data_IF_213690424605
#
_entry.id   IF_213690424605
#
_cell.length_a   1.000
_cell.length_b   1.000
_cell.length_c   1.000
_cell.angle_alpha   90.00
_cell.angle_beta   90.00
_cell.angle_gamma   90.00
#
_symmetry.space_group_name_H-M   'P 1'
#
loop_
_entity.id
_entity.type
_entity.pdbx_description
1 polymer ?
#
# COMPACT_ATOMS: atom_id res chain seq x y z
N UNK A 1 -54.51 -2.24 23.63
CA UNK A 1 -52.92 -2.77 23.53
C UNK A 1 -52.27 -1.85 22.39
N UNK A 2 -51.40 -1.17 22.93
CA UNK A 2 -50.42 -0.13 22.27
C UNK A 2 -48.95 -1.22 22.07
N UNK A 3 -48.75 -1.14 20.45
CA UNK A 3 -47.31 -2.44 20.17
C UNK A 3 -46.42 -1.31 20.32
N UNK A 4 -45.50 -1.44 20.94
CA UNK A 4 -44.21 -0.07 21.06
C UNK A 4 -43.15 -0.22 19.94
N UNK A 5 -42.63 0.72 19.40
CA UNK A 5 -41.67 1.06 18.28
C UNK A 5 -40.55 0.12 18.14
N UNK A 6 -40.55 -0.77 17.25
CA UNK A 6 -39.19 -1.55 17.10
C UNK A 6 -38.26 -0.40 16.65
N UNK A 7 -37.26 -0.14 17.41
CA UNK A 7 -35.97 0.96 17.48
C UNK A 7 -35.12 0.22 16.34
N UNK A 8 -35.38 0.50 15.19
CA UNK A 8 -34.31 0.52 13.67
C UNK A 8 -32.81 0.20 14.75
N UNK A 9 -32.53 -1.04 14.39
CA UNK A 9 -30.86 -1.41 14.91
C UNK A 9 -30.20 -1.23 13.89
N UNK A 10 -29.92 -0.24 13.53
CA UNK A 10 -28.65 0.37 12.36
C UNK A 10 -27.48 -0.45 12.79
N UNK A 11 -27.56 -1.48 12.64
CA UNK A 11 -26.25 -2.31 12.00
C UNK A 11 -25.14 -1.48 11.54
N UNK A 12 -24.54 -0.38 12.07
CA UNK A 12 -23.64 0.47 11.80
C UNK A 12 -22.62 -0.92 11.56
N UNK A 13 -22.08 -0.96 10.16
CA UNK A 13 -21.07 -1.57 9.79
C UNK A 13 -20.27 -1.65 9.96
N UNK A 14 -19.26 -2.40 10.98
CA UNK A 14 -17.99 -2.39 11.53
C UNK A 14 -16.93 -2.43 10.57
N UNK A 15 -16.09 -1.25 10.51
CA UNK A 15 -15.11 -1.09 9.46
C UNK A 15 -14.59 -2.51 9.91
N UNK A 16 -13.78 -3.11 8.85
CA UNK A 16 -12.85 -4.61 9.30
C UNK A 16 -11.61 -3.80 9.25
N UNK A 17 -11.22 -4.12 10.66
CA UNK A 17 -10.32 -3.49 11.07
C UNK A 17 -8.80 -4.39 10.43
N UNK A 18 -7.99 -4.03 9.62
CA UNK A 18 -6.60 -4.81 9.30
C UNK A 18 -5.56 -4.99 10.49
N UNK A 19 -5.32 -6.01 10.53
CA UNK A 19 -4.23 -6.28 11.47
C UNK A 19 -2.61 -5.83 10.77
N UNK A 20 -2.25 -4.78 11.16
CA UNK A 20 -0.81 -4.29 10.40
C UNK A 20 0.51 -4.99 10.96
N UNK A 21 0.54 -5.17 12.63
CA UNK A 21 1.65 -5.95 13.23
C UNK A 21 1.36 -5.99 14.65
N UNK A 22 2.27 -6.52 15.68
CA UNK A 22 1.98 -6.90 16.77
C UNK A 22 3.81 -6.39 17.07
N UNK A 23 3.75 -5.18 18.38
CA UNK A 23 4.64 -5.25 19.61
C UNK A 23 4.92 -6.63 20.05
N UNK A 24 6.36 -7.10 20.69
CA UNK A 24 5.71 -7.93 21.71
C UNK A 24 7.23 -7.61 22.40
N UNK A 25 7.10 -8.15 23.76
CA UNK A 25 7.81 -7.76 24.99
C UNK A 25 7.39 -8.97 26.18
N UNK A 26 8.30 -10.39 26.04
CA UNK A 26 7.88 -11.59 27.01
C UNK A 26 6.48 -11.49 26.61
N UNK A 27 5.86 -11.79 27.66
CA UNK A 27 3.99 -12.05 27.73
C UNK A 27 3.54 -10.92 27.13
N UNK A 28 3.95 -9.62 27.28
CA UNK A 28 3.17 -8.30 26.34
C UNK A 28 3.27 -8.74 25.35
N UNK A 29 1.85 -8.04 24.61
CA UNK A 29 1.72 -7.91 23.31
C UNK A 29 0.68 -6.56 23.36
N UNK A 30 1.07 -5.96 22.05
CA UNK A 30 -0.01 -4.69 21.29
C UNK A 30 -0.06 -4.89 20.34
N UNK A 31 -0.64 -4.86 19.95
CA UNK A 31 -1.57 -5.55 18.45
C UNK A 31 -1.70 -3.95 17.84
N UNK A 32 -1.51 -3.39 16.71
CA UNK A 32 -1.69 -2.16 16.04
C UNK A 32 -2.67 -2.50 14.55
N UNK A 33 -3.58 -1.88 14.68
CA UNK A 33 -4.47 -2.51 13.55
C UNK A 33 -4.44 -0.83 12.67
N UNK A 34 -5.04 -0.98 11.41
CA UNK A 34 -5.48 -0.04 10.79
C UNK A 34 -6.72 0.45 9.92
N UNK A 35 -7.51 0.95 10.41
CA UNK A 35 -9.13 1.22 9.00
C UNK A 35 -8.66 1.10 7.52
N UNK A 36 -8.95 0.40 6.65
CA UNK A 36 -8.77 0.22 4.95
C UNK A 36 -9.11 1.68 4.81
N UNK A 37 -8.29 2.17 3.82
CA UNK A 37 -9.38 3.16 3.05
C UNK A 37 -9.53 3.12 1.78
N UNK A 38 -11.17 3.36 1.53
CA UNK A 38 -11.04 3.02 -0.25
C UNK A 38 -11.06 4.51 -0.63
N UNK A 39 -9.63 4.29 -1.47
CA UNK A 39 -8.84 5.37 -1.84
C UNK A 39 -10.10 5.24 -3.59
N UNK A 40 -10.99 4.59 -3.75
CA UNK A 40 -11.39 5.39 -4.80
C UNK A 40 -12.97 5.63 -4.22
N UNK A 41 -12.99 5.76 -3.53
CA UNK A 41 -14.26 6.92 -3.24
C UNK A 41 -14.33 8.14 -2.27
N UNK A 42 -13.37 8.81 -2.01
CA UNK A 42 -12.87 9.69 -1.01
C UNK A 42 -12.45 10.88 -2.09
N UNK A 43 -12.71 12.21 -1.10
CA UNK A 43 -11.80 13.49 -1.54
C UNK A 43 -10.69 13.07 -0.63
N UNK A 44 -9.75 12.93 -0.74
CA UNK A 44 -8.52 12.95 0.26
C UNK A 44 -8.74 14.01 1.72
N UNK A 45 -9.67 14.71 1.79
CA UNK A 45 -9.89 15.61 2.66
C UNK A 45 -10.65 15.55 3.58
N UNK A 46 -11.72 14.35 3.24
CA UNK A 46 -12.69 14.05 4.73
C UNK A 46 -12.39 12.57 5.28
N UNK A 47 -11.30 11.57 4.84
CA UNK A 47 -11.27 10.76 5.97
C UNK A 47 -9.74 9.94 5.68
N UNK A 48 -8.88 10.15 6.71
CA UNK A 48 -7.63 9.36 6.29
C UNK A 48 -8.12 7.89 6.89
N UNK A 49 -7.17 7.28 6.26
CA UNK A 49 -6.46 5.58 6.88
C UNK A 49 -6.55 6.29 8.84
N UNK A 50 -7.08 5.17 9.58
CA UNK A 50 -7.03 5.03 11.21
C UNK A 50 -6.36 4.25 11.44
N UNK A 51 -5.48 4.21 12.23
CA UNK A 51 -4.65 3.25 13.19
C UNK A 51 -5.28 3.49 14.45
N UNK A 52 -5.04 1.97 15.16
CA UNK A 52 -5.96 1.58 16.37
C UNK A 52 -4.69 0.51 16.97
N UNK A 53 -4.46 1.15 18.00
CA UNK A 53 -3.25 0.34 19.52
C UNK A 53 -4.27 -0.68 20.27
N UNK A 54 -4.24 -2.25 19.66
CA UNK A 54 -4.87 -2.46 21.19
C UNK A 54 -3.97 -3.18 22.06
N UNK A 55 -4.20 -2.89 23.70
CA UNK A 55 -3.20 -3.29 24.65
C UNK A 55 -4.73 -3.83 25.62
N UNK A 56 -3.94 -4.93 26.47
CA UNK A 56 -4.70 -5.51 27.73
C UNK A 56 -6.01 -6.05 26.83
N UNK A 57 -6.71 -5.97 25.90
CA UNK A 57 -8.01 -6.59 25.38
C UNK A 57 -8.57 -5.04 25.06
N UNK A 58 -8.19 -3.97 25.35
CA UNK A 58 -8.40 -2.55 24.86
C UNK A 58 -8.44 -2.35 23.97
N UNK A 59 -8.85 -1.79 22.77
CA UNK A 59 -8.85 -1.53 21.54
C UNK A 59 -9.31 0.38 21.33
N UNK A 60 -7.96 1.17 20.88
CA UNK A 60 -8.39 2.51 21.25
C UNK A 60 -7.99 3.05 19.76
N UNK A 61 -8.59 4.34 19.15
CA UNK A 61 -7.74 4.99 18.29
C UNK A 61 -6.90 5.30 18.52
N UNK A 62 -5.57 5.98 17.45
CA UNK A 62 -4.44 6.19 17.66
C UNK A 62 -3.61 7.19 16.32
N UNK A 63 -3.44 8.85 17.21
CA UNK A 63 -3.33 9.46 16.24
C UNK A 63 -2.14 9.15 15.34
N UNK A 64 -1.95 8.80 14.18
CA UNK A 64 -1.30 8.25 13.26
C UNK A 64 0.13 9.28 12.88
N UNK A 65 -1.08 10.19 12.27
CA UNK A 65 -1.02 11.38 11.12
C UNK A 65 0.01 12.44 11.54
N UNK A 66 0.47 13.09 10.70
CA UNK A 66 0.92 14.14 11.14
C UNK A 66 0.73 15.17 9.22
N UNK A 67 0.50 16.12 9.16
CA UNK A 67 -0.26 16.52 7.91
C UNK A 67 1.03 17.42 7.48
N UNK A 68 1.23 16.38 6.05
CA UNK A 68 2.37 17.74 5.38
C UNK A 68 1.53 17.73 4.53
N UNK A 69 2.02 19.48 3.89
CA UNK A 69 1.33 19.62 2.71
C UNK A 69 2.26 19.84 1.67
N UNK A 70 2.11 19.08 0.11
CA UNK A 70 3.16 19.15 -0.70
C UNK A 70 2.31 19.48 -1.59
N UNK A 71 2.75 21.28 -2.17
CA UNK A 71 2.23 21.96 -3.68
C UNK A 71 0.73 21.75 -3.49
N UNK A 72 0.24 22.10 -1.98
CA UNK A 72 -1.06 22.33 -1.81
C UNK A 72 -2.25 21.09 -1.56
N UNK A 73 -1.21 19.69 -1.80
CA UNK A 73 -2.27 18.73 -1.69
C UNK A 73 -1.63 18.09 0.30
N UNK A 74 -2.75 17.67 0.98
CA UNK A 74 -2.57 17.00 2.09
C UNK A 74 -2.11 15.63 2.24
N UNK A 75 -0.84 15.29 2.79
CA UNK A 75 -0.22 14.24 1.85
C UNK A 75 -0.16 13.37 3.93
N UNK A 76 -0.64 12.48 4.50
CA UNK A 76 -0.53 11.65 5.07
C UNK A 76 0.66 10.63 5.68
N UNK A 77 1.12 10.94 6.40
CA UNK A 77 2.46 9.95 6.75
C UNK A 77 2.18 9.58 8.15
N UNK A 78 2.32 8.42 8.30
CA UNK A 78 2.00 7.87 10.07
C UNK A 78 2.81 8.27 10.97
N UNK A 79 4.02 8.87 10.39
CA UNK A 79 4.86 9.58 11.38
C UNK A 79 4.84 9.51 12.92
N UNK A 80 3.94 9.94 12.97
CA UNK A 80 3.38 9.44 15.24
C UNK A 80 3.20 8.46 15.35
N UNK A 81 3.00 7.55 14.86
CA UNK A 81 2.96 6.02 14.88
C UNK A 81 4.12 5.78 14.98
N UNK A 82 4.65 5.79 14.12
CA UNK A 82 6.41 5.35 13.64
C UNK A 82 7.25 5.42 15.11
N UNK A 83 6.68 6.85 15.43
CA UNK A 83 8.17 7.55 16.36
C UNK A 83 7.41 6.41 17.86
N UNK A 84 6.56 6.27 18.02
CA UNK A 84 6.04 5.82 19.19
C UNK A 84 6.35 4.06 19.53
N UNK A 85 6.47 3.39 17.72
CA UNK A 85 6.77 1.94 17.13
C UNK A 85 7.93 2.22 17.64
N UNK A 86 9.12 3.20 17.49
CA UNK A 86 10.59 3.19 17.47
C UNK A 86 10.94 3.12 18.95
N UNK A 87 10.11 4.58 19.98
CA UNK A 87 9.65 4.00 21.68
C UNK A 87 9.95 2.92 22.02
N UNK A 88 8.58 2.09 21.71
CA UNK A 88 8.69 0.74 22.28
C UNK A 88 9.40 -0.08 21.64
N UNK A 89 10.23 -0.27 20.50
CA UNK A 89 11.56 -0.90 20.05
C UNK A 89 12.50 -0.35 21.00
N UNK A 90 13.11 0.68 21.52
CA UNK A 90 13.85 1.30 22.60
C UNK A 90 13.28 0.71 24.05
N UNK A 91 12.25 0.34 24.43
CA UNK A 91 11.78 -0.16 25.62
C UNK A 91 12.22 -1.71 25.46
N UNK A 92 12.82 -2.30 24.58
CA UNK A 92 12.59 -3.85 24.48
C UNK A 92 11.53 -4.35 23.66
N UNK A 93 10.84 -3.80 22.60
CA UNK A 93 9.57 -4.74 22.38
C UNK A 93 10.30 -5.01 20.65
N UNK A 94 9.83 -6.31 20.12
CA UNK A 94 10.20 -6.43 18.59
C UNK A 94 9.30 -6.61 17.68
N UNK A 95 9.33 -5.39 16.81
CA UNK A 95 7.81 -5.40 16.09
C UNK A 95 8.32 -6.49 14.87
N UNK A 96 6.96 -7.13 14.70
CA UNK A 96 6.86 -8.68 13.38
C UNK A 96 5.53 -7.65 12.73
N UNK A 97 5.58 -7.24 11.41
CA UNK A 97 4.51 -7.03 10.36
C UNK A 97 3.55 -8.32 9.91
N UNK A 98 2.30 -8.05 9.65
CA UNK A 98 1.46 -8.68 8.51
C UNK A 98 2.05 -9.14 7.46
N UNK A 99 2.49 -8.20 6.84
CA UNK A 99 3.30 -8.08 5.28
C UNK A 99 4.27 -9.05 5.26
N UNK A 100 5.56 -8.89 6.33
CA UNK A 100 6.53 -9.82 6.31
C UNK A 100 6.40 -11.16 6.10
N UNK A 101 5.18 -11.65 6.35
CA UNK A 101 4.58 -13.02 6.17
C UNK A 101 3.97 -13.28 4.51
N UNK A 102 3.94 -12.32 3.65
CA UNK A 102 3.30 -12.77 2.19
C UNK A 102 4.68 -13.06 1.31
N UNK A 103 4.77 -13.49 0.04
CA UNK A 103 5.36 -13.98 -0.77
C UNK A 103 4.50 -13.57 -1.94
N UNK A 104 5.21 -13.11 -2.95
CA UNK A 104 4.68 -12.87 -4.65
C UNK A 104 5.12 -14.34 -5.13
N UNK A 105 4.51 -14.98 -6.19
CA UNK A 105 2.66 -14.08 -6.53
C UNK A 105 1.55 -15.54 -5.37
N UNK A 106 2.35 -16.29 -4.78
CA UNK A 106 1.14 -16.96 -4.06
C UNK A 106 -0.09 -16.33 -2.80
N UNK A 107 0.48 -14.92 -2.35
CA UNK A 107 -0.53 -14.49 -1.91
C UNK A 107 -0.54 -12.87 -2.58
N UNK A 108 -0.87 -12.74 -4.09
CA UNK A 108 -0.86 -11.31 -4.89
C UNK A 108 -2.83 -11.24 -4.47
N UNK A 109 -3.47 -11.96 -3.89
CA UNK A 109 -5.10 -11.55 -3.73
C UNK A 109 -5.02 -10.73 -2.44
N UNK A 110 -3.86 -11.18 -1.33
CA UNK A 110 -3.83 -10.71 -0.22
C UNK A 110 -3.97 -9.11 -0.17
N UNK A 111 -5.37 -8.80 0.60
CA UNK A 111 -5.18 -7.14 1.18
C UNK A 111 -4.00 -6.41 1.99
N UNK A 112 -3.64 -5.08 1.91
CA UNK A 112 -2.61 -4.23 2.15
C UNK A 112 -2.96 -2.83 2.35
N UNK A 113 -3.94 -2.26 3.28
CA UNK A 113 -4.15 -1.21 3.32
C UNK A 113 -5.31 -0.83 2.27
N UNK A 114 -6.39 -1.79 2.49
CA UNK A 114 -7.42 -2.13 0.61
C UNK A 114 -6.92 -2.39 -0.34
N UNK A 115 -6.48 -2.81 -0.62
CA UNK A 115 -5.24 -2.84 -2.04
C UNK A 115 -4.70 -4.05 -2.03
N UNK A 116 -5.34 -5.25 -3.31
CA UNK A 116 -4.37 -6.37 -3.25
C UNK A 116 -2.79 -5.89 -3.47
N UNK A 117 -1.86 -6.89 -3.16
CA UNK A 117 -0.73 -7.13 -3.71
C UNK A 117 -0.29 -7.08 -4.86
N UNK A 118 -1.45 -7.80 -6.03
CA UNK A 118 -1.45 -7.78 -7.18
C UNK A 118 -1.47 -6.04 -7.65
N UNK A 119 -2.44 -5.54 -6.72
CA UNK A 119 -2.52 -3.86 -7.29
C UNK A 119 -1.51 -3.04 -6.52
N UNK A 120 -0.77 -3.41 -5.61
CA UNK A 120 0.06 -2.72 -5.33
C UNK A 120 1.14 -2.65 -6.37
N UNK A 121 1.35 -3.75 -6.71
CA UNK A 121 2.68 -3.89 -8.38
C UNK A 121 1.84 -3.57 -9.61
N UNK A 122 0.43 -3.54 -9.80
CA UNK A 122 -0.01 -2.53 -11.30
C UNK A 122 0.07 -1.15 -10.66
N UNK A 123 0.36 -0.85 -9.71
CA UNK A 123 0.29 1.20 -8.98
C UNK A 123 1.83 1.11 -9.08
N UNK A 124 2.52 0.53 -8.27
CA UNK A 124 3.86 0.83 -9.01
C UNK A 124 4.47 1.01 -10.43
N UNK A 125 3.76 0.23 -11.41
CA UNK A 125 4.34 -0.18 -12.40
C UNK A 125 3.29 1.06 -13.65
N UNK A 126 2.28 1.57 -12.81
CA UNK A 126 2.06 3.29 -13.74
C UNK A 126 3.24 4.01 -13.55
N UNK A 127 4.03 3.87 -12.59
CA UNK A 127 5.49 5.00 -12.42
C UNK A 127 5.97 4.69 -14.14
N UNK A 128 6.33 3.53 -14.55
CA UNK A 128 7.29 3.07 -15.64
C UNK A 128 6.35 3.02 -16.80
N UNK A 129 5.34 3.60 -17.14
CA UNK A 129 4.16 3.81 -18.20
C UNK A 129 3.99 5.22 -19.01
N UNK A 130 3.82 5.53 -20.11
CA UNK A 130 3.96 7.10 -20.44
C UNK A 130 1.86 7.29 -20.44
N UNK A 131 1.72 7.80 -20.96
CA UNK A 131 0.10 8.71 -20.95
C UNK A 131 -0.40 8.12 -21.91
N UNK A 132 0.06 6.98 -22.34
CA UNK A 132 -1.10 5.68 -23.07
C UNK A 132 -0.78 4.75 -22.66
N UNK A 133 -0.34 4.29 -21.81
CA UNK A 133 -0.32 3.17 -21.06
C UNK A 133 1.03 2.50 -21.40
N UNK A 134 1.70 2.72 -22.40
CA UNK A 134 3.22 2.05 -22.75
C UNK A 134 4.29 2.13 -22.14
N UNK A 135 4.91 1.36 -21.45
CA UNK A 135 6.22 1.55 -20.98
C UNK A 135 7.21 1.40 -21.44
N UNK A 136 7.90 2.65 -20.48
CA UNK A 136 9.11 3.09 -20.93
C UNK A 136 9.98 1.98 -21.28
N UNK A 137 11.01 2.46 -22.62
CA UNK A 137 12.64 1.80 -22.68
C UNK A 137 13.70 1.43 -21.39
N UNK A 138 13.30 0.41 -20.73
CA UNK A 138 14.58 0.44 -19.66
C UNK A 138 15.60 -0.43 -20.09
N UNK A 139 17.39 -0.36 -19.59
CA UNK A 139 18.35 -0.98 -20.19
C UNK A 139 18.33 -2.39 -19.27
N UNK A 140 17.92 -2.36 -18.70
CA UNK A 140 17.92 -3.43 -17.18
C UNK A 140 17.35 -3.56 -16.58
N UNK A 141 16.57 -4.30 -15.21
CA UNK A 141 15.73 -4.57 -14.74
C UNK A 141 15.65 -3.59 -13.21
N UNK A 142 17.16 -3.31 -12.82
CA UNK A 142 17.25 -1.97 -11.90
C UNK A 142 16.99 -1.19 -12.30
N UNK A 143 17.03 -0.51 -13.95
CA UNK A 143 16.43 1.07 -13.90
C UNK A 143 15.13 1.03 -13.69
N UNK A 144 14.30 -0.01 -13.99
CA UNK A 144 12.99 -0.28 -14.05
C UNK A 144 12.37 -0.17 -12.50
N UNK A 145 12.91 -0.44 -11.77
CA UNK A 145 12.72 -0.46 -10.42
C UNK A 145 13.30 0.79 -9.98
N UNK A 146 14.39 1.53 -9.72
CA UNK A 146 15.09 2.70 -9.58
C UNK A 146 13.95 3.50 -9.79
N UNK A 147 13.06 3.62 -11.16
CA UNK A 147 12.10 4.09 -11.35
C UNK A 147 11.02 4.20 -11.40
N UNK A 148 10.02 3.03 -10.88
CA UNK A 148 8.74 2.76 -9.97
C UNK A 148 8.80 3.45 -8.71
N UNK A 149 9.52 3.18 -7.84
CA UNK A 149 10.05 3.16 -6.55
C UNK A 149 10.88 4.88 -6.61
N UNK A 150 10.79 5.56 -7.30
CA UNK A 150 10.78 6.87 -7.07
C UNK A 150 9.86 7.97 -7.29
N UNK A 151 8.37 7.26 -5.82
CA UNK A 151 7.16 7.38 -5.88
C UNK A 151 7.04 8.97 -5.32
N UNK A 152 6.50 10.07 -5.89
CA UNK A 152 6.29 11.30 -5.69
C UNK A 152 5.32 11.18 -4.37
N UNK A 153 5.32 11.79 -3.58
CA UNK A 153 4.56 11.77 -2.06
C UNK A 153 2.89 12.30 -2.21
N UNK A 154 2.80 12.72 -3.59
CA UNK A 154 1.34 13.41 -4.48
C UNK A 154 0.99 12.02 -5.40
N UNK A 155 1.76 11.24 -5.97
CA UNK A 155 1.26 10.26 -7.17
C UNK A 155 0.91 8.81 -6.22
N UNK A 156 1.67 8.40 -5.55
CA UNK A 156 0.68 7.05 -4.33
C UNK A 156 0.70 7.39 -2.98
N UNK A 157 -0.90 8.68 -2.36
CA UNK A 157 -0.52 8.81 -1.05
C UNK A 157 -1.35 7.37 -0.37
N UNK A 158 -1.51 6.21 -0.71
CA UNK A 158 -1.72 5.12 -0.20
C UNK A 158 -0.55 4.19 -0.05
N UNK A 159 0.66 4.50 -0.68
CA UNK A 159 2.33 3.83 -0.69
C UNK A 159 2.53 4.89 0.43
N UNK A 160 2.20 5.94 0.92
CA UNK A 160 2.22 7.22 1.42
C UNK A 160 1.78 7.00 3.57
N UNK A 161 0.60 6.25 3.23
CA UNK A 161 -0.01 6.25 4.34
C UNK A 161 0.35 4.89 5.03
N UNK A 162 1.48 3.65 4.43
CA UNK A 162 2.39 2.90 4.92
C UNK A 162 3.03 3.54 6.02
N UNK A 163 3.14 2.71 7.00
CA UNK A 163 4.77 2.86 8.05
C UNK A 163 5.69 2.21 7.26
N UNK A 164 6.85 3.01 7.66
CA UNK A 164 8.74 2.75 6.57
C UNK A 164 8.66 1.79 6.60
N UNK A 165 8.68 0.75 7.24
CA UNK A 165 8.43 -0.64 7.87
C UNK A 165 7.84 -1.55 7.07
N UNK A 166 6.67 -1.19 6.78
CA UNK A 166 5.68 -1.74 5.36
C UNK A 166 6.48 -1.57 4.14
N UNK A 167 6.90 -0.01 3.50
CA UNK A 167 7.36 0.68 2.85
C UNK A 167 8.27 -0.21 2.14
N UNK A 168 9.26 -0.60 2.94
CA UNK A 168 10.45 -1.34 2.70
C UNK A 168 9.99 -3.06 2.17
N UNK A 169 8.82 -3.29 2.96
CA UNK A 169 8.22 -4.35 3.00
C UNK A 169 7.66 -4.80 1.67
N UNK A 170 6.61 -3.79 0.93
CA UNK A 170 6.14 -4.04 -0.33
C UNK A 170 6.69 -3.54 -1.47
N UNK A 171 8.08 -2.91 -0.65
CA UNK A 171 8.96 -2.79 -2.09
C UNK A 171 9.42 -4.17 -2.54
N UNK A 172 10.07 -5.20 -1.17
CA UNK A 172 10.85 -5.83 -1.79
C UNK A 172 9.84 -7.04 -2.59
N UNK A 173 8.47 -6.96 -1.88
CA UNK A 173 7.57 -7.94 -2.77
C UNK A 173 7.26 -7.55 -4.49
N UNK A 174 7.06 -5.90 -4.27
CA UNK A 174 7.35 -6.03 -5.61
C UNK A 174 8.53 -5.86 -6.24
N UNK A 175 9.83 -5.49 -5.89
CA UNK A 175 11.05 -6.11 -6.97
C UNK A 175 10.92 -7.18 -7.10
N UNK A 176 10.10 -8.60 -6.26
CA UNK A 176 10.33 -10.01 -6.86
C UNK A 176 9.77 -10.13 -8.28
N UNK A 177 8.15 -9.38 -7.81
CA UNK A 177 7.15 -9.41 -8.89
C UNK A 177 7.90 -9.33 -10.17
N UNK A 178 8.28 -7.95 -9.64
CA UNK A 178 8.67 -7.04 -11.45
C UNK A 178 9.98 -7.69 -12.18
N UNK A 179 10.94 -8.06 -11.25
CA UNK A 179 12.02 -9.29 -11.58
C UNK A 179 11.53 -10.53 -12.60
N UNK A 180 10.43 -10.97 -11.99
CA UNK A 180 9.65 -12.46 -12.36
C UNK A 180 9.07 -11.77 -13.89
N UNK A 181 8.87 -11.42 -13.93
CA UNK A 181 8.22 -10.57 -15.32
C UNK A 181 8.63 -9.61 -16.48
N UNK A 182 10.39 -9.30 -15.74
CA UNK A 182 11.14 -8.83 -16.57
C UNK A 182 11.85 -10.39 -16.98
N UNK A 183 12.36 -11.13 -16.04
CA UNK A 183 12.57 -12.52 -17.20
C UNK A 183 11.60 -13.27 -17.89
N UNK A 184 10.21 -13.06 -17.37
CA UNK A 184 9.42 -13.60 -18.58
C UNK A 184 9.05 -12.62 -19.72
N UNK A 185 10.00 -11.37 -20.03
CA UNK A 185 10.01 -10.62 -21.42
C UNK A 185 8.77 -9.71 -21.42
N UNK A 186 8.31 -9.98 -20.12
CA UNK A 186 6.32 -8.47 -20.24
C UNK A 186 7.46 -6.95 -20.43
N UNK A 187 8.31 -6.61 -20.49
CA UNK A 187 8.87 -5.25 -20.80
C UNK A 187 9.78 -4.80 -22.07
N UNK A 188 10.04 -5.91 -22.50
CA UNK A 188 10.67 -5.87 -24.02
C UNK A 188 9.58 -5.86 -24.97
N UNK A 189 8.93 -4.99 -25.16
CA UNK A 189 8.88 -4.74 -26.89
C UNK A 189 9.41 -4.22 -27.67
N UNK A 190 9.41 -6.02 -28.35
CA UNK A 190 10.39 -5.18 -29.48
C UNK A 190 9.66 -4.79 -30.73
N UNK A 191 10.16 -3.47 -31.19
CA UNK A 191 9.30 -3.02 -32.73
C UNK A 191 9.15 -3.59 -33.56
N UNK A 192 8.38 -4.86 -33.93
CA UNK A 192 8.23 -5.68 -35.08
C UNK A 192 8.15 -3.91 -35.94
N UNK A 193 8.90 -2.96 -36.57
CA UNK A 193 8.60 -2.32 -37.73
C UNK A 193 8.75 -3.44 -38.64
N UNK A 194 7.54 -4.34 -39.24
CA UNK A 194 7.41 -4.56 -40.65
C UNK A 194 7.05 -3.22 -41.21
N UNK A 195 7.91 -2.70 -41.46
CA UNK A 195 8.30 -2.06 -43.55
C UNK A 195 7.63 -3.08 -44.10
N UNK A 196 6.13 -3.34 -44.28
CA UNK A 196 5.59 -4.38 -45.25
C UNK A 196 4.36 -3.34 -46.05
N UNK A 197 4.98 -2.89 -47.56
CA UNK A 197 4.04 -2.01 -47.89
C UNK A 197 4.74 -0.82 -48.72
N UNK A 198 6.06 -0.34 -48.95
CA UNK A 198 6.31 0.38 -49.71
C UNK A 198 7.26 -0.68 -50.81
N UNK A 199 6.88 -1.67 -51.21
CA UNK A 199 7.60 -2.34 -52.58
C UNK A 199 6.03 -3.02 -53.40
N UNK A 200 5.02 -2.10 -53.31
CA UNK A 200 4.42 -2.83 -55.20
C UNK A 200 4.71 -1.89 -55.85
N UNK A 201 5.81 -1.96 -56.63
CA UNK A 201 6.38 -1.38 -57.97
C UNK A 201 5.21 -0.72 -58.22
N UNK A 202 5.57 -0.08 -59.35
CA UNK A 202 5.70 0.61 -60.68
C UNK A 202 4.35 0.89 -61.53
#
# INVERSE_FOLDING_TARGET
>A
MKKAPMEDIIVLHQPTLEKVGVLRRGTETITIWRRPFDWNRGRWDDELPQYFIEQGGELQPFQAFTGKYVFDYYCPTPELLEWWIEDKLREGYELELEIEKLKYPEDRKVKINGDTLEMWVEGFLLFAEDENGRYYKFRNVRELLDCIFDVPIGGFPEYWSLLVWEKDKIQDLVADAVVEMWEEGEFQHEEEEEEEEEEEEE
#
